data_IF_297792001446
#
_entry.id   IF_297792001446
#
_cell.length_a   1.000
_cell.length_b   1.000
_cell.length_c   1.000
_cell.angle_alpha   90.00
_cell.angle_beta   90.00
_cell.angle_gamma   90.00
#
_symmetry.space_group_name_H-M   'P 1'
#
loop_
_entity.id
_entity.type
_entity.pdbx_description
1 polymer ?
#
# COMPACT_ATOMS: atom_id res chain seq x y z
N UNK A 1 -0.62 13.32 -14.65
CA UNK A 1 -0.18 12.23 -13.62
C UNK A 1 0.84 12.86 -12.91
N UNK A 2 1.05 11.95 -11.23
CA UNK A 2 1.84 12.17 -10.35
C UNK A 2 3.46 11.56 -10.59
N UNK A 3 4.01 12.56 -10.91
CA UNK A 3 5.68 11.82 -11.17
C UNK A 3 5.58 11.33 -10.07
N UNK A 4 5.14 11.21 -8.70
CA UNK A 4 5.61 10.15 -7.79
C UNK A 4 4.78 10.01 -7.15
N UNK A 5 3.99 9.00 -6.78
CA UNK A 5 2.98 8.43 -5.32
C UNK A 5 4.34 7.77 -4.38
N UNK A 6 3.80 7.96 -3.50
CA UNK A 6 4.50 6.82 -2.45
C UNK A 6 4.37 5.41 -1.77
N UNK A 7 5.14 4.95 -1.53
CA UNK A 7 5.26 3.15 -0.88
C UNK A 7 3.84 3.79 -0.32
N UNK A 8 3.17 2.06 -0.09
CA UNK A 8 1.76 2.18 0.54
C UNK A 8 0.83 3.13 0.22
N UNK A 9 0.65 3.76 -0.63
CA UNK A 9 -0.31 4.77 -1.10
C UNK A 9 -1.57 3.62 -1.72
N UNK A 10 -3.15 3.95 -1.41
CA UNK A 10 -3.87 3.01 -1.62
C UNK A 10 -4.65 3.90 -2.71
N UNK A 11 -4.81 3.92 -3.61
CA UNK A 11 -5.28 4.25 -5.00
C UNK A 11 -6.39 3.72 -5.57
N UNK A 12 -7.40 4.23 -6.56
CA UNK A 12 -8.54 3.92 -6.63
C UNK A 12 -8.87 4.81 -8.31
N UNK A 13 -9.11 3.74 -9.19
CA UNK A 13 -9.26 4.00 -10.70
C UNK A 13 -10.38 3.23 -11.54
N UNK A 14 -11.57 4.01 -11.46
CA UNK A 14 -12.94 3.49 -12.35
C UNK A 14 -13.36 2.38 -11.21
N UNK A 15 -13.27 0.61 -11.41
CA UNK A 15 -13.91 -0.30 -10.29
C UNK A 15 -12.34 -0.79 -9.61
N UNK A 16 -11.24 -0.45 -9.90
CA UNK A 16 -10.33 -1.11 -9.19
C UNK A 16 -9.79 -0.57 -8.18
N UNK A 17 -9.35 -1.05 -7.06
CA UNK A 17 -8.47 -0.34 -6.30
C UNK A 17 -7.32 -1.17 -6.26
N UNK A 18 -5.79 -0.29 -5.32
CA UNK A 18 -4.82 -1.54 -5.60
C UNK A 18 -3.88 -0.13 -4.62
N UNK A 19 -2.94 -1.06 -3.93
CA UNK A 19 -1.55 -0.51 -3.21
C UNK A 19 -0.21 -0.16 -4.41
N UNK A 20 0.19 0.50 -3.99
CA UNK A 20 1.18 0.78 -4.98
C UNK A 20 2.60 0.58 -3.62
N UNK A 21 2.98 -0.44 -4.27
CA UNK A 21 3.93 -1.57 -3.24
C UNK A 21 5.33 -0.87 -3.26
N UNK A 22 5.72 0.47 -4.04
CA UNK A 22 6.85 0.81 -4.41
C UNK A 22 6.83 2.55 -4.75
N UNK A 23 7.87 3.42 -4.61
CA UNK A 23 7.76 4.49 -5.11
C UNK A 23 7.62 4.80 -6.21
N UNK A 24 6.76 5.40 -6.97
CA UNK A 24 6.16 5.62 -8.59
C UNK A 24 5.75 6.65 -9.28
N UNK A 25 6.17 6.89 -10.55
CA UNK A 25 4.54 7.82 -11.19
C UNK A 25 3.43 6.87 -11.12
N UNK A 26 2.12 7.96 -10.80
CA UNK A 26 0.81 7.40 -10.75
C UNK A 26 -0.09 8.22 -11.32
N UNK A 27 -1.42 7.48 -12.06
CA UNK A 27 -2.68 8.46 -12.48
C UNK A 27 -4.02 8.17 -11.49
N UNK A 28 -3.80 7.50 -10.50
CA UNK A 28 -5.00 6.71 -9.86
C UNK A 28 -5.21 8.10 -8.66
N UNK A 29 -6.65 8.40 -8.04
CA UNK A 29 -7.06 9.18 -7.19
C UNK A 29 -6.71 8.30 -5.86
N UNK A 30 -6.13 9.20 -5.06
CA UNK A 30 -5.14 8.75 -3.92
C UNK A 30 -6.36 8.89 -2.59
N UNK A 31 -6.39 7.53 -2.03
CA UNK A 31 -7.46 7.87 -1.13
C UNK A 31 -7.28 7.35 0.10
N UNK A 32 -5.66 7.20 0.21
CA UNK A 32 -5.28 6.71 1.87
C UNK A 32 -3.69 5.82 1.58
N UNK A 33 -3.47 5.25 2.21
CA UNK A 33 -2.18 5.18 2.70
C UNK A 33 -2.23 3.68 3.71
N UNK A 34 -1.37 2.51 3.30
CA UNK A 34 -1.08 1.52 4.60
C UNK A 34 -0.17 1.57 5.49
N UNK A 35 0.95 1.12 6.37
CA UNK A 35 2.19 1.33 6.70
C UNK A 35 2.32 -0.19 6.57
N UNK A 36 1.55 -1.59 6.16
CA UNK A 36 2.32 -2.54 6.23
C UNK A 36 2.85 -2.43 4.71
N UNK A 37 3.92 -3.04 4.89
CA UNK A 37 5.37 -3.23 3.77
C UNK A 37 4.53 -4.64 2.48
N UNK A 38 3.58 -4.28 1.86
CA UNK A 38 3.08 -5.76 1.18
C UNK A 38 3.94 -6.13 -0.16
N UNK A 39 5.39 -5.86 -0.02
CA UNK A 39 5.92 -6.45 -1.28
C UNK A 39 7.64 -5.76 -0.81
N UNK A 40 8.84 -6.54 -0.22
CA UNK A 40 9.66 -6.91 -0.49
C UNK A 40 10.79 -7.18 -1.53
N UNK A 41 11.82 -6.05 -1.94
CA UNK A 41 12.17 -6.16 -3.29
C UNK A 41 13.97 -7.11 -2.85
N UNK A 42 14.24 -7.15 -1.54
CA UNK A 42 14.86 -7.63 -0.65
C UNK A 42 14.48 -9.33 -0.45
N UNK A 43 13.47 -9.54 -0.38
CA UNK A 43 12.68 -10.85 0.14
C UNK A 43 11.53 -10.85 -1.06
N UNK A 44 12.12 -11.34 -2.47
CA UNK A 44 10.37 -11.76 -2.87
C UNK A 44 10.08 -12.58 -3.52
N UNK A 45 10.53 -13.44 -2.59
CA UNK A 45 9.49 -14.87 -1.75
C UNK A 45 8.69 -14.16 -0.68
N UNK A 46 8.99 -13.41 -0.03
CA UNK A 46 7.82 -13.34 1.42
C UNK A 46 6.90 -12.36 0.67
N UNK A 47 5.99 -13.31 0.17
CA UNK A 47 4.77 -12.20 -0.87
C UNK A 47 3.83 -12.60 0.61
N UNK A 48 3.30 -11.40 0.73
CA UNK A 48 2.29 -10.99 2.24
C UNK A 48 0.67 -11.24 1.01
N UNK A 49 0.46 -11.20 -0.26
CA UNK A 49 -0.31 -11.22 -0.84
C UNK A 49 -0.43 -12.27 -2.08
N UNK A 50 -1.58 -13.14 -2.13
CA UNK A 50 -1.19 -13.70 -3.52
C UNK A 50 -2.31 -13.58 -4.46
N UNK A 51 -2.38 -14.64 -5.29
CA UNK A 51 -3.57 -13.98 -6.28
C UNK A 51 -4.82 -15.21 -5.82
N UNK A 52 -6.03 -14.22 -5.71
CA UNK A 52 -6.80 -14.97 -5.19
C UNK A 52 -7.63 -14.45 -3.56
N UNK A 53 -6.50 -13.65 -3.48
CA UNK A 53 -6.67 -13.32 -1.61
C UNK A 53 -7.48 -12.23 -1.54
N UNK A 54 -8.56 -12.16 -0.64
CA UNK A 54 -9.78 -11.02 -0.44
C UNK A 54 -8.60 -10.02 0.62
N UNK A 55 -8.48 -8.90 0.10
CA UNK A 55 -7.99 -7.62 0.60
C UNK A 55 -9.37 -6.87 1.31
N UNK A 56 -9.49 -6.45 2.75
CA UNK A 56 -10.36 -5.24 4.08
C UNK A 56 -9.14 -4.62 4.34
N UNK A 57 -9.79 -3.22 3.63
CA UNK A 57 -8.62 -1.62 4.16
C UNK A 57 -9.57 -1.42 5.32
N UNK A 58 -9.32 -1.01 6.67
CA UNK A 58 -9.44 -0.78 8.15
C UNK A 58 -8.80 0.87 8.35
N UNK A 59 -9.51 1.81 8.40
CA UNK A 59 -9.50 2.93 8.89
C UNK A 59 -9.03 2.89 10.31
N UNK A 60 -7.41 3.75 10.39
CA UNK A 60 -6.86 3.35 11.93
C UNK A 60 -6.68 4.84 12.05
N UNK A 61 -6.35 5.23 13.12
CA UNK A 61 -5.63 6.75 13.44
C UNK A 61 -4.25 6.91 13.36
N UNK A 62 -3.70 8.36 13.17
CA UNK A 62 -2.57 8.59 12.71
C UNK A 62 -1.44 7.39 13.94
N UNK A 63 -1.91 7.82 15.34
CA UNK A 63 -0.64 6.83 16.01
C UNK A 63 -0.50 5.79 15.83
N UNK A 64 -1.59 5.10 15.51
CA UNK A 64 -2.28 3.35 15.12
C UNK A 64 -1.26 3.58 14.09
N UNK A 65 -1.38 4.23 12.58
CA UNK A 65 -0.35 3.59 11.75
C UNK A 65 1.17 4.21 12.14
N UNK A 66 1.22 4.86 12.82
CA UNK A 66 2.70 5.44 12.96
C UNK A 66 3.33 3.70 13.91
N UNK A 67 2.68 3.52 14.60
CA UNK A 67 2.85 2.13 15.65
C UNK A 67 2.86 1.22 14.79
N UNK A 68 2.09 0.89 13.47
CA UNK A 68 2.26 -0.15 12.70
C UNK A 68 3.31 -0.14 11.96
N UNK A 69 3.53 0.80 11.33
CA UNK A 69 5.00 1.45 10.70
C UNK A 69 6.14 0.87 11.22
N UNK A 70 6.37 1.34 12.72
CA UNK A 70 7.35 1.10 13.20
C UNK A 70 7.45 -0.56 13.46
N UNK A 71 6.61 -0.95 13.72
CA UNK A 71 6.50 -2.98 14.37
C UNK A 71 7.00 -3.83 12.45
N UNK A 72 6.83 -3.41 11.79
CA UNK A 72 6.70 -3.52 10.51
C UNK A 72 8.28 -3.15 9.83
N UNK A 73 9.10 -2.60 10.43
CA UNK A 73 10.51 -2.53 9.88
C UNK A 73 11.42 -3.58 10.85
#
# INVERSE_FOLDING_TARGET
PRKQVPAGTIGIAAEQTGIYPLSSPGGWNLIGQTPIKIFDWHHPTDLRLRMGDSIKFISVTKEEFDQLKENVT
#
